data_IF_482700338045
#
_entry.id   IF_482700338045
#
_cell.length_a   1.000
_cell.length_b   1.000
_cell.length_c   1.000
_cell.angle_alpha   90.00
_cell.angle_beta   90.00
_cell.angle_gamma   90.00
#
_symmetry.space_group_name_H-M   'P 1'
#
loop_
_entity.id
_entity.type
_entity.pdbx_description
1 polymer ?
#
# COMPACT_ATOMS: atom_id res chain seq x y z
N UNK A 1 -15.91 22.05 -22.61
CA UNK A 1 -15.98 23.07 -21.61
C UNK A 1 -15.15 21.96 -20.51
N UNK A 2 -14.49 22.80 -19.32
CA UNK A 2 -14.05 22.16 -18.07
C UNK A 2 -12.74 21.56 -18.47
N UNK A 3 -11.75 22.77 -18.59
CA UNK A 3 -9.91 22.11 -18.26
C UNK A 3 -9.95 22.68 -16.61
N UNK A 4 -10.14 21.88 -15.76
CA UNK A 4 -10.02 21.77 -14.19
C UNK A 4 -9.48 20.24 -13.60
N UNK A 5 -8.34 19.77 -14.02
CA UNK A 5 -7.43 19.04 -12.73
C UNK A 5 -6.27 19.21 -12.58
N UNK A 6 -6.11 20.25 -11.83
CA UNK A 6 -5.35 20.38 -10.56
C UNK A 6 -5.64 18.98 -9.71
N UNK A 7 -4.62 17.95 -10.47
CA UNK A 7 -4.14 16.92 -9.06
C UNK A 7 -4.48 16.85 -8.10
N UNK A 8 -5.69 16.71 -7.06
CA UNK A 8 -6.34 17.36 -5.51
C UNK A 8 -5.11 15.87 -4.77
N UNK A 9 -3.99 16.38 -4.46
CA UNK A 9 -3.93 15.13 -3.82
C UNK A 9 -4.30 15.01 -2.51
N UNK A 10 -4.30 13.70 -1.93
CA UNK A 10 -4.83 13.47 0.06
C UNK A 10 -3.71 13.43 0.03
N UNK A 11 -4.44 13.54 1.33
CA UNK A 11 -3.36 13.25 2.49
C UNK A 11 -3.54 11.68 3.03
N UNK A 12 -2.36 11.44 3.22
CA UNK A 12 -1.51 10.10 3.29
C UNK A 12 -1.26 9.46 4.56
N UNK A 13 -0.64 10.67 5.47
CA UNK A 13 -0.42 10.15 6.97
C UNK A 13 -0.60 11.54 7.33
N UNK A 14 -0.72 11.69 8.99
CA UNK A 14 -0.84 12.57 9.67
C UNK A 14 -0.32 12.20 10.99
N UNK A 15 0.91 13.52 11.72
CA UNK A 15 1.37 12.90 12.82
C UNK A 15 1.39 13.64 14.03
N UNK A 16 2.08 13.96 14.93
CA UNK A 16 2.61 14.89 15.66
C UNK A 16 4.14 14.89 15.44
N UNK A 17 4.21 16.33 15.91
CA UNK A 17 5.71 16.58 15.92
C UNK A 17 5.70 17.63 16.51
N UNK A 18 7.30 17.41 17.95
CA UNK A 18 7.65 18.76 18.41
C UNK A 18 8.13 20.02 17.86
N UNK A 19 8.54 19.97 16.76
CA UNK A 19 9.01 21.14 16.08
C UNK A 19 9.38 20.95 14.70
N UNK A 20 9.82 21.28 13.73
CA UNK A 20 10.31 21.07 12.66
C UNK A 20 11.46 20.30 12.75
N UNK A 21 12.46 20.05 13.45
CA UNK A 21 13.41 19.21 13.19
C UNK A 21 13.15 17.84 13.62
N UNK A 22 12.15 17.64 14.08
CA UNK A 22 11.68 16.22 14.97
C UNK A 22 10.59 15.62 13.32
N UNK A 23 10.11 16.60 12.43
CA UNK A 23 9.17 16.66 11.70
C UNK A 23 9.74 15.45 10.87
N UNK A 24 8.87 14.39 10.13
CA UNK A 24 9.60 13.84 9.10
C UNK A 24 10.00 14.83 7.70
N UNK A 25 10.82 14.22 6.97
CA UNK A 25 11.28 14.96 5.83
C UNK A 25 10.29 15.50 5.10
N UNK A 26 9.17 14.44 4.70
CA UNK A 26 8.34 14.61 3.47
C UNK A 26 6.83 15.19 3.96
N UNK A 27 6.70 15.62 5.65
CA UNK A 27 5.26 16.24 5.99
C UNK A 27 5.47 18.12 6.12
N UNK A 28 4.70 18.23 5.85
CA UNK A 28 4.07 19.54 6.02
C UNK A 28 3.66 19.47 7.60
N UNK A 29 4.31 20.63 8.02
CA UNK A 29 4.13 21.60 9.30
C UNK A 29 3.30 22.25 9.46
N UNK A 30 1.99 22.22 10.18
CA UNK A 30 1.09 23.05 10.72
C UNK A 30 1.50 24.11 11.94
N UNK A 31 2.13 25.00 11.51
CA UNK A 31 3.00 26.03 12.68
C UNK A 31 1.83 27.13 12.62
N UNK A 32 1.15 27.67 12.36
CA UNK A 32 0.33 28.60 12.43
C UNK A 32 -1.39 27.96 12.09
N UNK A 33 -1.97 28.42 12.98
CA UNK A 33 -3.61 28.78 12.78
C UNK A 33 -4.15 29.49 11.56
N UNK A 34 -5.42 29.38 11.03
CA UNK A 34 -5.40 29.93 9.89
C UNK A 34 -5.85 31.64 10.43
N UNK A 35 -6.23 31.63 11.40
CA UNK A 35 -6.11 33.51 11.94
C UNK A 35 -4.61 34.13 12.45
N UNK A 36 -3.84 33.05 12.03
CA UNK A 36 -2.55 33.88 11.97
C UNK A 36 -1.57 33.20 13.34
N UNK A 37 -2.79 32.51 14.50
CA UNK A 37 -1.76 32.73 15.40
C UNK A 37 -1.10 31.06 15.70
N UNK A 38 0.18 31.01 16.96
CA UNK A 38 0.94 29.77 16.90
C UNK A 38 -0.13 28.63 16.87
N UNK A 39 0.23 27.68 16.17
CA UNK A 39 -0.48 25.99 16.27
C UNK A 39 0.37 25.52 17.33
N UNK A 40 0.74 25.96 18.03
CA UNK A 40 1.25 25.00 19.36
C UNK A 40 0.75 24.04 20.46
N UNK A 41 0.77 23.16 20.36
CA UNK A 41 -0.07 22.37 21.61
C UNK A 41 0.99 22.05 22.85
N UNK A 42 0.58 23.26 23.41
CA UNK A 42 1.06 23.40 25.07
C UNK A 42 0.39 22.43 25.90
N UNK A 43 1.55 21.96 27.05
CA UNK A 43 0.57 21.43 28.27
C UNK A 43 0.76 22.07 29.83
N UNK A 44 0.90 23.21 29.62
CA UNK A 44 1.04 23.65 30.53
C UNK A 44 2.25 24.95 30.77
N UNK A 45 1.78 26.37 31.36
CA UNK A 45 2.49 27.70 31.14
C UNK A 45 3.83 27.48 31.86
N UNK A 46 4.13 26.32 32.66
CA UNK A 46 5.75 26.35 32.60
C UNK A 46 6.31 25.47 32.32
N UNK A 47 6.03 25.07 30.93
CA UNK A 47 6.23 23.78 29.91
C UNK A 47 6.71 24.89 28.91
N UNK A 48 8.11 25.13 28.17
CA UNK A 48 8.48 25.38 26.78
C UNK A 48 8.02 24.43 25.87
N UNK A 49 7.95 23.24 26.11
CA UNK A 49 8.01 21.78 25.29
C UNK A 49 6.28 22.03 24.74
N UNK A 50 5.89 22.08 23.31
CA UNK A 50 4.66 21.39 22.81
C UNK A 50 4.98 21.21 21.88
N UNK A 51 3.92 20.70 20.76
CA UNK A 51 3.85 19.82 19.49
C UNK A 51 2.97 20.51 18.73
N UNK A 52 3.33 20.25 17.87
CA UNK A 52 2.30 20.85 16.32
C UNK A 52 2.12 18.90 15.43
N UNK A 53 0.41 19.67 14.68
CA UNK A 53 -0.20 18.45 13.79
C UNK A 53 0.97 18.75 12.28
N UNK A 54 1.57 17.81 11.79
CA UNK A 54 2.14 17.74 10.45
C UNK A 54 1.01 16.21 9.96
N UNK A 55 1.30 16.89 8.68
CA UNK A 55 0.63 15.96 7.77
C UNK A 55 1.86 15.60 6.17
N UNK A 56 1.37 14.44 5.42
CA UNK A 56 2.03 14.01 3.91
C UNK A 56 1.03 13.49 3.31
N UNK A 57 1.26 14.74 2.07
CA UNK A 57 1.05 13.71 0.65
C UNK A 57 1.26 12.51 0.01
N UNK A 58 2.36 12.31 0.10
CA UNK A 58 3.10 11.65 -0.57
C UNK A 58 2.34 9.88 -0.85
N UNK A 59 2.25 9.71 -2.18
CA UNK A 59 1.44 8.64 -2.21
C UNK A 59 2.18 7.07 -2.20
N UNK A 60 3.25 7.23 -1.98
CA UNK A 60 4.69 5.90 -1.80
C UNK A 60 3.86 5.11 -0.78
N UNK A 61 3.56 5.24 0.00
CA UNK A 61 2.89 4.38 1.07
C UNK A 61 1.19 3.61 0.50
N UNK A 62 0.81 4.19 -0.80
CA UNK A 62 -0.43 3.51 -1.43
C UNK A 62 -1.89 3.51 0.16
N UNK A 63 -1.67 4.34 1.00
CA UNK A 63 -2.56 4.36 1.58
C UNK A 63 -2.77 6.06 1.55
N UNK A 64 -4.63 5.86 2.20
CA UNK A 64 -5.00 7.68 1.91
C UNK A 64 -5.87 7.68 3.78
N UNK A 65 -5.49 8.91 4.24
CA UNK A 65 -6.89 9.64 5.31
C UNK A 65 -8.13 9.66 4.93
N UNK A 66 -9.40 8.71 4.97
CA UNK A 66 -10.54 8.82 4.54
C UNK A 66 -11.26 9.45 5.75
N UNK A 67 -10.88 9.28 6.48
CA UNK A 67 -11.42 10.07 7.79
C UNK A 67 -10.60 10.29 9.19
N UNK A 68 -10.63 11.69 10.00
CA UNK A 68 -10.33 12.44 11.13
C UNK A 68 -11.06 12.60 12.03
N UNK A 69 -11.24 12.09 13.23
CA UNK A 69 -11.93 12.00 14.12
C UNK A 69 -10.95 12.55 15.44
N UNK A 70 -11.38 13.14 16.37
CA UNK A 70 -10.88 13.44 18.11
C UNK A 70 -11.36 12.33 19.01
N UNK A 71 -11.13 11.66 19.57
CA UNK A 71 -11.18 10.66 20.72
C UNK A 71 -11.06 11.16 22.32
N UNK A 72 -12.16 11.35 23.10
CA UNK A 72 -11.87 11.29 24.78
C UNK A 72 -11.27 10.28 25.14
N UNK A 73 -10.72 10.52 26.64
CA UNK A 73 -9.65 9.09 27.39
C UNK A 73 -10.88 8.26 27.25
N UNK A 74 -12.30 9.19 27.22
CA UNK A 74 -13.47 8.00 27.78
C UNK A 74 -13.57 6.76 26.82
N UNK A 75 -13.80 7.29 25.62
CA UNK A 75 -13.96 6.34 24.32
C UNK A 75 -13.04 5.43 23.96
N UNK A 76 -13.60 4.28 23.83
CA UNK A 76 -12.29 3.74 22.80
C UNK A 76 -12.15 4.08 21.50
N UNK A 77 -11.52 3.73 20.52
CA UNK A 77 -11.06 3.78 19.15
C UNK A 77 -12.06 3.12 18.53
N UNK A 78 -12.82 4.02 17.72
CA UNK A 78 -13.76 3.37 16.68
C UNK A 78 -12.71 2.25 15.57
N UNK A 79 -14.04 1.45 15.42
CA UNK A 79 -13.34 0.57 13.96
C UNK A 79 -12.88 0.97 12.58
N UNK A 80 -11.45 0.54 12.67
CA UNK A 80 -10.99 1.15 11.16
C UNK A 80 -9.95 2.55 11.55
N UNK A 81 -9.68 2.99 13.01
CA UNK A 81 -9.44 4.10 13.23
C UNK A 81 -7.92 3.47 13.61
N UNK A 82 -7.10 4.76 14.08
CA UNK A 82 -5.67 4.08 14.66
C UNK A 82 -5.24 5.46 15.45
N UNK A 83 -4.54 6.11 16.54
CA UNK A 83 -4.17 6.87 16.22
C UNK A 83 -2.82 7.12 15.92
N UNK A 84 -2.64 8.83 15.68
CA UNK A 84 -1.38 9.24 14.56
C UNK A 84 0.04 9.02 15.39
N UNK A 85 0.85 8.67 14.50
CA UNK A 85 2.15 8.71 14.81
C UNK A 85 2.58 10.05 15.72
N UNK A 86 4.08 9.90 16.76
CA UNK A 86 4.37 10.78 17.28
C UNK A 86 5.76 10.92 17.30
N UNK A 87 5.81 11.82 16.51
CA UNK A 87 7.53 12.12 16.59
C UNK A 87 8.15 13.17 17.65
N UNK A 88 8.00 13.01 18.85
CA UNK A 88 8.05 13.87 19.77
C UNK A 88 9.89 13.70 20.35
N UNK A 89 10.23 15.17 21.28
CA UNK A 89 11.25 15.25 21.94
C UNK A 89 11.33 14.14 22.82
N UNK A 90 12.16 13.62 23.50
CA UNK A 90 11.71 13.07 25.48
C UNK A 90 11.29 13.43 26.23
N UNK A 91 11.35 14.75 26.19
CA UNK A 91 10.35 15.42 27.19
C UNK A 91 9.06 15.88 27.10
N UNK A 92 8.79 15.63 25.51
CA UNK A 92 6.80 16.04 25.31
C UNK A 92 6.52 15.10 25.03
N UNK A 93 5.02 15.08 25.46
CA UNK A 93 4.34 14.16 25.47
C UNK A 93 2.66 14.67 24.86
N UNK A 94 2.01 13.69 23.85
CA UNK A 94 0.96 14.14 23.74
C UNK A 94 -0.35 13.51 24.87
N UNK A 95 -1.22 14.73 25.13
CA UNK A 95 -2.44 14.40 25.48
C UNK A 95 -3.23 13.56 26.03
N UNK A 96 -3.23 12.34 26.63
CA UNK A 96 -4.38 11.35 26.88
C UNK A 96 -5.62 11.86 27.27
N UNK A 97 -6.43 12.91 27.37
CA UNK A 97 -7.23 13.70 27.67
C UNK A 97 -8.22 13.52 26.05
N UNK A 98 -7.81 14.09 25.11
CA UNK A 98 -7.86 13.96 24.04
C UNK A 98 -7.02 14.00 22.94
N UNK A 99 -7.13 12.71 21.97
CA UNK A 99 -6.46 12.07 20.84
C UNK A 99 -7.18 12.41 19.85
N UNK A 100 -6.26 12.69 18.41
CA UNK A 100 -6.35 12.40 17.14
C UNK A 100 -6.37 11.45 16.75
N UNK A 101 -7.18 10.76 15.78
CA UNK A 101 -7.36 9.43 15.62
C UNK A 101 -7.64 9.40 13.68
N UNK A 102 -7.29 8.87 13.08
CA UNK A 102 -7.48 9.10 11.84
C UNK A 102 -8.02 7.33 10.82
N UNK A 103 -8.37 7.43 10.24
CA UNK A 103 -9.10 6.10 9.30
C UNK A 103 -7.83 6.08 7.81
N UNK A 104 -7.43 5.12 8.12
CA UNK A 104 -6.13 4.98 6.81
C UNK A 104 -6.96 3.89 6.07
N UNK A 105 -6.83 3.99 4.51
CA UNK A 105 -7.96 3.36 4.13
C UNK A 105 -6.90 3.05 2.66
N UNK A 106 -6.72 1.48 1.86
CA UNK A 106 -5.82 1.76 0.37
C UNK A 106 -6.57 2.90 -0.16
N UNK A 107 -5.65 3.04 -1.31
CA UNK A 107 -6.02 4.32 -2.53
C UNK A 107 -7.33 4.21 -3.28
N UNK A 108 -7.08 2.47 -3.66
CA UNK A 108 -7.77 2.06 -4.76
C UNK A 108 -9.48 1.66 -3.94
N UNK A 109 -9.59 1.63 -2.74
CA UNK A 109 -10.59 1.54 -1.31
C UNK A 109 -11.94 2.67 -1.77
N UNK A 110 -11.32 3.93 -2.29
CA UNK A 110 -12.35 5.17 -1.81
C UNK A 110 -11.86 6.70 -3.04
N UNK A 111 -12.95 7.04 -3.00
CA UNK A 111 -12.92 7.66 -4.27
C UNK A 111 -12.84 9.07 -3.34
N UNK A 112 -13.28 9.11 -2.07
CA UNK A 112 -13.07 10.79 -1.33
C UNK A 112 -12.27 10.08 -0.01
N UNK A 113 -11.45 11.44 -0.01
CA UNK A 113 -10.19 11.07 0.82
C UNK A 113 -9.99 12.73 1.48
N UNK A 114 -9.33 12.92 3.05
CA UNK A 114 -9.31 14.06 3.38
C UNK A 114 -8.17 14.97 2.81
N UNK A 115 -8.20 15.60 1.52
CA UNK A 115 -7.58 16.78 1.35
C UNK A 115 -6.78 17.94 1.51
N UNK A 116 -7.31 18.45 2.61
CA UNK A 116 -6.69 19.42 3.38
C UNK A 116 -7.04 19.26 5.28
N UNK A 117 -6.16 19.17 6.20
CA UNK A 117 -6.32 20.03 7.52
C UNK A 117 -5.94 21.38 8.06
N UNK A 118 -6.99 21.75 8.60
CA UNK A 118 -6.41 23.25 9.09
C UNK A 118 -6.37 23.21 10.70
N UNK A 119 -5.98 24.07 11.16
CA UNK A 119 -6.25 24.50 12.50
C UNK A 119 -6.55 26.19 13.06
N UNK A 120 -7.28 26.26 13.97
CA UNK A 120 -7.82 27.84 13.92
C UNK A 120 -8.18 27.37 15.89
N UNK A 121 -7.85 29.16 16.15
CA UNK A 121 -8.31 28.87 17.88
C UNK A 121 -9.26 29.08 17.76
N UNK A 122 -10.18 28.58 19.16
CA UNK A 122 -11.33 28.27 19.71
C UNK A 122 -12.18 29.50 19.61
N UNK A 123 -12.90 29.94 18.65
CA UNK A 123 -13.83 31.00 18.22
C UNK A 123 -14.91 30.79 17.58
N UNK A 124 -15.82 31.69 17.29
CA UNK A 124 -17.14 31.86 16.59
C UNK A 124 -16.66 31.53 14.89
N UNK A 125 -15.19 31.25 15.01
CA UNK A 125 -15.35 31.45 13.16
C UNK A 125 -15.73 30.12 12.81
N UNK A 126 -16.41 30.43 11.46
CA UNK A 126 -16.45 29.21 10.47
C UNK A 126 -15.44 29.22 9.14
N UNK A 127 -15.06 27.78 8.74
CA UNK A 127 -14.47 28.12 8.00
C UNK A 127 -15.03 27.51 6.62
N UNK A 128 -15.44 28.22 5.74
CA UNK A 128 -16.49 27.49 4.57
C UNK A 128 -15.80 26.53 3.61
N UNK A 129 -16.33 25.38 3.06
CA UNK A 129 -15.84 24.20 2.56
C UNK A 129 -15.06 23.05 3.52
N UNK A 130 -14.99 23.73 5.01
CA UNK A 130 -14.05 22.51 5.83
C UNK A 130 -15.38 22.25 6.58
N UNK A 131 -15.31 20.84 6.91
CA UNK A 131 -16.10 20.26 8.54
C UNK A 131 -15.28 20.87 9.71
N UNK A 132 -15.91 20.86 10.61
CA UNK A 132 -15.72 20.22 11.84
C UNK A 132 -15.35 19.25 12.59
N UNK A 133 -14.28 19.06 12.75
CA UNK A 133 -13.31 17.77 13.34
C UNK A 133 -13.63 17.76 15.09
N UNK A 134 -13.84 18.90 15.83
CA UNK A 134 -13.35 18.97 17.03
C UNK A 134 -12.78 19.57 17.86
N UNK A 135 -12.46 20.38 19.37
CA UNK A 135 -11.98 20.99 19.85
C UNK A 135 -10.91 20.28 20.73
N UNK A 136 -9.74 20.60 20.44
CA UNK A 136 -8.26 19.95 21.06
C UNK A 136 -7.28 21.35 21.67
N UNK A 137 -6.99 21.33 23.35
CA UNK A 137 -6.35 22.16 23.68
C UNK A 137 -6.53 23.42 23.29
N UNK A 138 -7.65 23.94 22.99
CA UNK A 138 -8.24 25.34 22.48
C UNK A 138 -8.29 25.43 21.38
N UNK A 139 -7.79 24.78 21.03
CA UNK A 139 -7.64 24.72 18.60
C UNK A 139 -8.78 24.38 18.38
N UNK A 140 -9.32 24.40 17.62
CA UNK A 140 -10.14 23.71 16.53
C UNK A 140 -9.59 23.20 15.53
N UNK A 141 -9.87 21.20 15.31
CA UNK A 141 -9.41 20.82 14.14
C UNK A 141 -10.69 20.86 12.98
N UNK A 142 -10.14 20.50 11.68
CA UNK A 142 -10.77 21.02 10.74
C UNK A 142 -10.21 20.78 9.37
N UNK A 143 -11.07 19.73 8.95
CA UNK A 143 -10.52 19.22 7.76
C UNK A 143 -11.69 19.17 6.14
N UNK A 144 -10.95 19.59 5.11
CA UNK A 144 -11.67 19.25 4.16
C UNK A 144 -11.24 17.93 3.42
N UNK A 145 -12.53 17.51 2.98
CA UNK A 145 -12.85 15.75 2.40
C UNK A 145 -13.27 16.33 0.91
N UNK A 146 -12.62 15.63 0.43
CA UNK A 146 -13.19 15.42 -1.33
C UNK A 146 -12.58 14.43 -2.07
N UNK A 147 -13.64 14.40 -3.38
CA UNK A 147 -12.97 13.52 -4.39
C UNK A 147 -11.23 14.07 -4.90
N UNK A 148 -10.54 12.44 -5.36
CA UNK A 148 -9.01 12.56 -5.67
C UNK A 148 -8.62 12.01 -6.33
N UNK A 149 -7.76 12.51 -7.50
CA UNK A 149 -7.16 11.60 -9.02
C UNK A 149 -5.82 10.66 -8.17
N UNK A 150 -6.14 9.44 -8.30
CA UNK A 150 -4.89 8.49 -8.59
C UNK A 150 -3.78 8.91 -9.18
N UNK A 151 -2.76 8.94 -9.15
CA UNK A 151 -2.13 8.77 -10.77
C UNK A 151 -2.35 7.01 -11.08
N UNK A 152 -3.46 6.59 -12.24
CA UNK A 152 -3.38 5.56 -12.32
C UNK A 152 -2.15 5.18 -13.25
N UNK A 153 -0.94 3.56 -12.80
CA UNK A 153 -0.36 3.40 -13.26
C UNK A 153 -0.42 3.55 -14.95
N UNK A 154 0.25 3.99 -15.43
CA UNK A 154 0.32 3.93 -17.34
C UNK A 154 1.05 2.33 -17.37
N UNK A 155 0.10 1.40 -17.58
CA UNK A 155 0.63 -0.06 -18.21
C UNK A 155 1.25 0.71 -19.49
N UNK A 156 2.44 0.16 -19.56
CA UNK A 156 3.15 0.86 -21.05
C UNK A 156 2.73 -0.39 -22.04
N UNK A 157 2.10 0.39 -22.88
CA UNK A 157 1.61 -0.65 -23.57
C UNK A 157 2.59 -1.76 -24.34
N UNK A 158 2.52 -2.88 -23.83
CA UNK A 158 3.54 -3.77 -24.79
C UNK A 158 3.37 -3.56 -26.03
N UNK A 159 4.50 -3.56 -26.80
CA UNK A 159 4.52 -3.73 -27.97
C UNK A 159 4.72 -5.08 -28.20
N UNK A 160 3.45 -5.84 -28.75
CA UNK A 160 3.30 -7.05 -29.31
C UNK A 160 3.64 -6.68 -30.50
N UNK A 161 5.06 -7.83 -30.49
CA UNK A 161 6.07 -8.03 -31.86
C UNK A 161 5.56 -8.31 -33.28
N UNK A 162 5.38 -8.20 -34.52
CA UNK A 162 4.14 -8.20 -35.29
C UNK A 162 4.85 -9.33 -35.76
N UNK A 163 5.33 -10.65 -35.02
CA UNK A 163 5.81 -11.60 -35.26
C UNK A 163 5.17 -12.86 -35.87
N UNK A 164 3.06 -12.67 -35.34
CA UNK A 164 2.22 -13.44 -35.65
C UNK A 164 2.03 -13.46 -37.34
N UNK A 165 2.54 -12.89 -38.15
CA UNK A 165 2.10 -12.27 -39.52
C UNK A 165 2.72 -13.65 -40.01
N UNK A 166 3.80 -14.61 -39.57
CA UNK A 166 4.56 -15.33 -40.48
C UNK A 166 3.75 -16.66 -40.47
N UNK A 167 2.63 -17.75 -39.89
CA UNK A 167 2.15 -18.06 -39.88
C UNK A 167 0.98 -18.58 -41.23
N UNK A 168 1.66 -17.81 -42.22
CA UNK A 168 0.97 -18.28 -43.24
C UNK A 168 1.86 -19.24 -44.11
N UNK A 169 0.96 -20.90 -43.78
CA UNK A 169 1.38 -21.53 -44.35
C UNK A 169 0.51 -21.65 -45.62
N UNK A 170 1.64 -21.29 -46.87
CA UNK A 170 1.70 -22.11 -48.33
C UNK A 170 2.86 -21.99 -48.63
N UNK A 171 3.34 -23.18 -49.55
CA UNK A 171 4.49 -23.25 -50.40
C UNK A 171 4.23 -23.66 -51.91
N UNK A 172 4.87 -23.71 -52.86
CA UNK A 172 5.87 -24.40 -53.07
C UNK A 172 6.84 -23.64 -54.25
N UNK A 173 8.40 -24.11 -54.19
CA UNK A 173 9.54 -24.10 -54.82
C UNK A 173 10.22 -22.99 -55.59
N UNK A 174 11.08 -22.91 -56.47
CA UNK A 174 12.55 -23.44 -55.74
C UNK A 174 13.79 -22.44 -56.05
N UNK A 175 15.18 -22.32 -55.52
CA UNK A 175 16.20 -21.76 -55.23
C UNK A 175 17.20 -22.51 -55.64
N UNK A 176 17.86 -22.09 -56.53
CA UNK A 176 19.46 -22.55 -57.13
C UNK A 176 20.53 -20.97 -56.78
N UNK A 177 22.31 -21.60 -56.61
CA UNK A 177 22.33 -21.57 -55.55
C UNK A 177 23.89 -20.91 -55.33
N UNK A 178 24.92 -21.05 -54.48
CA UNK A 178 26.07 -20.05 -54.21
C UNK A 178 26.51 -19.13 -53.51
N UNK A 179 27.64 -18.70 -53.15
CA UNK A 179 28.34 -19.25 -51.83
C UNK A 179 28.49 -18.06 -51.19
N UNK A 180 30.05 -18.04 -50.50
CA UNK A 180 29.70 -18.49 -48.90
C UNK A 180 30.62 -16.94 -48.41
N UNK A 181 30.41 -17.21 -46.73
CA UNK A 181 31.16 -17.38 -45.35
C UNK A 181 31.75 -15.62 -45.26
N UNK A 182 31.44 -15.54 -43.99
CA UNK A 182 32.09 -14.86 -43.11
C UNK A 182 31.51 -14.72 -41.60
N UNK A 183 32.20 -15.71 -40.80
CA UNK A 183 31.69 -15.32 -38.68
C UNK A 183 33.02 -14.38 -38.27
N UNK A 184 32.63 -13.39 -37.66
CA UNK A 184 32.74 -13.92 -36.32
C UNK A 184 31.99 -13.59 -35.26
N UNK A 185 32.43 -13.64 -33.67
CA UNK A 185 32.23 -14.33 -32.94
C UNK A 185 31.05 -14.48 -31.26
N UNK A 186 31.03 -15.10 -30.83
CA UNK A 186 30.40 -15.38 -29.84
C UNK A 186 30.93 -14.93 -28.08
N UNK A 187 30.42 -14.48 -27.40
CA UNK A 187 30.60 -14.17 -25.94
C UNK A 187 29.67 -15.05 -25.00
N UNK A 188 30.09 -15.64 -23.50
CA UNK A 188 29.20 -16.98 -23.54
C UNK A 188 27.80 -16.51 -22.09
N UNK A 189 27.25 -16.82 -22.33
CA UNK A 189 26.29 -17.41 -21.62
C UNK A 189 26.46 -17.38 -19.86
N UNK A 190 25.51 -16.96 -19.07
CA UNK A 190 25.11 -17.76 -17.84
C UNK A 190 24.14 -18.06 -17.57
N UNK A 191 23.67 -19.49 -17.59
CA UNK A 191 22.40 -19.53 -16.90
C UNK A 191 22.66 -19.35 -15.25
N UNK A 192 21.12 -18.68 -14.90
CA UNK A 192 21.05 -18.22 -13.86
C UNK A 192 20.33 -19.82 -13.22
N UNK A 193 20.67 -21.04 -12.79
CA UNK A 193 20.20 -21.86 -11.83
C UNK A 193 19.51 -21.58 -10.62
N UNK A 194 18.32 -21.43 -10.20
CA UNK A 194 17.19 -21.32 -8.99
C UNK A 194 17.79 -23.17 -8.35
N UNK A 195 18.18 -23.11 -7.16
CA UNK A 195 18.31 -24.03 -6.53
C UNK A 195 17.65 -23.72 -5.47
N UNK A 196 16.50 -24.68 -5.04
CA UNK A 196 15.64 -25.51 -4.26
C UNK A 196 16.92 -26.59 -3.79
N UNK A 197 17.07 -26.80 -2.84
CA UNK A 197 17.51 -28.13 -2.22
C UNK A 197 17.84 -27.99 -0.92
N UNK A 198 16.69 -29.22 0.02
CA UNK A 198 16.97 -29.50 1.45
C UNK A 198 18.01 -30.32 1.56
N UNK A 199 18.82 -30.40 2.64
CA UNK A 199 20.30 -31.40 2.92
C UNK A 199 19.56 -31.36 4.47
N UNK A 200 19.54 -32.93 4.95
CA UNK A 200 19.38 -33.15 6.15
C UNK A 200 20.61 -33.99 6.45
N UNK A 201 21.35 -33.99 7.11
CA UNK A 201 22.37 -35.04 8.07
C UNK A 201 23.17 -34.46 9.27
N UNK A 202 22.76 -35.11 10.02
CA UNK A 202 23.26 -35.79 11.44
C UNK A 202 24.33 -35.68 11.47
N UNK A 203 25.13 -36.15 12.87
CA UNK A 203 26.07 -36.68 13.54
C UNK A 203 27.69 -35.30 13.86
N UNK A 204 27.81 -34.89 14.52
CA UNK A 204 28.42 -35.48 16.06
C UNK A 204 29.98 -34.96 15.30
N UNK A 205 30.71 -34.08 16.07
CA UNK A 205 31.53 -33.64 17.66
C UNK A 205 32.23 -32.74 17.69
N UNK A 206 31.89 -31.92 18.48
CA UNK A 206 32.71 -31.27 20.13
C UNK A 206 33.83 -29.65 19.00
N UNK A 207 34.65 -29.32 20.02
CA UNK A 207 33.64 -28.28 20.97
C UNK A 207 34.64 -26.87 20.37
N UNK A 208 34.12 -25.95 21.51
CA UNK A 208 34.88 -24.38 21.65
C UNK A 208 35.40 -23.73 20.65
N UNK A 209 34.95 -22.52 20.65
CA UNK A 209 34.68 -20.90 20.94
C UNK A 209 33.80 -19.99 21.17
N UNK A 210 33.24 -19.86 23.03
CA UNK A 210 32.55 -18.84 22.65
C UNK A 210 32.29 -17.57 22.65
N UNK A 211 31.61 -17.03 21.30
CA UNK A 211 32.01 -15.41 20.76
C UNK A 211 30.16 -15.33 21.18
N UNK A 212 30.56 -13.81 22.28
CA UNK A 212 29.27 -13.67 22.45
C UNK A 212 27.97 -12.71 21.38
N UNK A 213 26.84 -13.49 21.55
CA UNK A 213 25.58 -12.88 21.06
C UNK A 213 24.93 -12.96 22.12
N UNK A 214 23.72 -11.94 21.77
CA UNK A 214 22.84 -11.00 22.63
C UNK A 214 21.47 -11.99 23.31
N UNK A 215 21.69 -12.11 24.36
CA UNK A 215 20.27 -13.11 25.01
C UNK A 215 19.49 -12.05 25.15
N UNK A 216 18.48 -11.84 24.54
CA UNK A 216 17.18 -10.98 24.44
C UNK A 216 16.32 -11.54 25.50
N UNK A 217 15.59 -11.36 26.46
CA UNK A 217 14.86 -11.98 26.84
C UNK A 217 13.42 -13.04 26.79
N UNK A 218 13.43 -13.19 25.39
CA UNK A 218 12.24 -13.72 24.72
C UNK A 218 12.86 -14.78 23.62
N UNK A 219 14.31 -15.27 23.98
CA UNK A 219 15.01 -16.36 23.20
C UNK A 219 15.05 -17.37 23.38
N UNK A 220 13.69 -18.09 23.74
CA UNK A 220 13.08 -19.15 24.16
C UNK A 220 11.64 -19.86 24.29
N UNK A 221 10.90 -18.60 24.59
CA UNK A 221 9.27 -18.66 24.98
C UNK A 221 8.80 -19.43 23.50
N UNK A 222 8.21 -20.69 23.50
CA UNK A 222 7.58 -20.99 22.25
C UNK A 222 6.25 -20.61 21.85
N UNK A 223 5.74 -20.30 20.81
CA UNK A 223 4.27 -19.99 20.88
C UNK A 223 3.69 -21.47 20.49
N UNK A 224 2.30 -21.46 21.49
CA UNK A 224 1.88 -22.48 21.14
C UNK A 224 0.43 -21.76 20.21
N UNK A 225 -0.17 -22.68 19.69
CA UNK A 225 -1.08 -22.56 19.05
C UNK A 225 -2.45 -22.40 20.11
N UNK A 226 -3.46 -21.51 20.32
CA UNK A 226 -4.48 -22.06 21.24
C UNK A 226 -5.41 -23.65 20.70
N UNK A 227 -5.53 -24.10 21.91
CA UNK A 227 -6.09 -25.73 21.93
C UNK A 227 -7.02 -25.82 21.25
N UNK A 228 -7.99 -24.97 20.40
CA UNK A 228 -9.40 -24.78 19.63
C UNK A 228 -8.49 -25.33 17.97
N UNK A 229 -7.48 -25.10 17.53
CA UNK A 229 -6.44 -25.21 16.49
C UNK A 229 -5.31 -26.30 16.20
N UNK A 230 -5.38 -26.63 17.79
CA UNK A 230 -4.47 -28.08 17.61
C UNK A 230 -4.71 -29.17 16.93
N UNK A 231 -4.82 -29.20 15.83
CA UNK A 231 -5.17 -30.83 15.57
C UNK A 231 -5.09 -30.69 13.66
N UNK A 232 -5.49 -32.01 13.44
CA UNK A 232 -4.85 -32.43 11.78
C UNK A 232 -5.64 -31.99 10.74
N UNK A 233 -6.80 -31.22 11.09
CA UNK A 233 -8.28 -31.32 10.46
C UNK A 233 -7.79 -29.75 9.55
N UNK A 234 -6.78 -28.98 9.66
CA UNK A 234 -6.79 -27.73 8.84
C UNK A 234 -6.10 -28.40 7.42
N UNK A 235 -5.49 -29.42 7.21
CA UNK A 235 -4.46 -30.14 6.20
C UNK A 235 -5.45 -30.96 5.38
N UNK A 236 -6.59 -31.37 6.04
CA UNK A 236 -7.74 -32.10 4.87
C UNK A 236 -8.82 -31.82 4.18
N UNK A 237 -8.64 -29.89 4.25
CA UNK A 237 -9.35 -29.33 3.47
C UNK A 237 -8.74 -28.58 2.35
N UNK A 238 -7.70 -29.03 1.77
CA UNK A 238 -6.85 -28.56 1.17
C UNK A 238 -6.22 -29.42 0.13
N UNK A 239 -6.93 -30.91 0.46
CA UNK A 239 -6.45 -31.64 -0.59
C UNK A 239 -6.97 -32.02 -1.46
N UNK A 240 -7.93 -31.40 -1.41
CA UNK A 240 -9.11 -31.63 -2.76
C UNK A 240 -9.07 -30.29 -3.93
N UNK A 241 -7.23 -29.51 -4.16
CA UNK A 241 -7.00 -28.79 -4.94
C UNK A 241 -6.63 -29.60 -6.00
N UNK A 242 -7.23 -30.18 -7.03
CA UNK A 242 -6.34 -30.82 -8.28
C UNK A 242 -6.11 -29.63 -8.89
N UNK A 243 -4.84 -29.63 -9.24
CA UNK A 243 -4.47 -28.67 -9.93
C UNK A 243 -3.85 -29.39 -11.36
N UNK A 244 -5.34 -28.74 -12.25
CA UNK A 244 -5.29 -29.32 -13.72
C UNK A 244 -3.73 -28.73 -14.44
N UNK A 245 -3.26 -29.26 -15.22
CA UNK A 245 -2.70 -29.01 -16.65
C UNK A 245 -2.91 -28.02 -17.27
N UNK A 246 -2.35 -27.42 -18.19
CA UNK A 246 -2.66 -26.22 -19.17
C UNK A 246 -3.64 -26.72 -20.29
N UNK A 247 -2.93 -28.34 -20.70
CA UNK A 247 -3.63 -29.11 -21.51
C UNK A 247 -5.17 -29.87 -21.31
N UNK A 248 -5.53 -30.08 -20.08
CA UNK A 248 -6.69 -30.03 -19.14
C UNK A 248 -7.87 -28.66 -18.97
N UNK A 249 -7.16 -27.22 -19.32
CA UNK A 249 -7.49 -26.36 -18.69
C UNK A 249 -7.68 -26.16 -20.22
N UNK A 250 -6.88 -26.44 -21.05
CA UNK A 250 -7.29 -25.78 -22.59
C UNK A 250 -8.55 -26.94 -23.34
N UNK A 251 -8.33 -28.17 -23.02
CA UNK A 251 -9.86 -28.78 -23.19
C UNK A 251 -11.53 -28.78 -22.62
N UNK A 252 -11.22 -28.65 -21.63
CA UNK A 252 -12.44 -28.00 -20.47
C UNK A 252 -12.97 -26.75 -21.12
N UNK A 253 -12.18 -25.79 -21.36
CA UNK A 253 -12.31 -24.56 -21.97
C UNK A 253 -12.51 -24.29 -23.56
N UNK A 254 -12.69 -25.26 -24.04
CA UNK A 254 -12.14 -25.34 -25.79
C UNK A 254 -13.68 -24.53 -26.07
N UNK A 255 -13.65 -23.33 -26.45
CA UNK A 255 -15.04 -23.03 -26.83
C UNK A 255 -14.67 -22.18 -28.17
N UNK A 256 -15.49 -23.01 -29.36
CA UNK A 256 -15.43 -23.33 -30.95
C UNK A 256 -15.96 -22.43 -31.40
N UNK A 257 -17.24 -21.62 -30.80
CA UNK A 257 -18.30 -20.77 -31.32
C UNK A 257 -19.45 -21.03 -32.42
N UNK A 258 -19.23 -22.33 -32.45
CA UNK A 258 -19.98 -23.30 -33.09
C UNK A 258 -21.56 -22.79 -33.11
N UNK A 259 -21.80 -22.60 -31.68
CA UNK A 259 -23.20 -22.77 -31.63
C UNK A 259 -23.47 -21.45 -32.08
N UNK A 260 -23.15 -20.34 -31.59
CA UNK A 260 -23.36 -19.07 -32.25
C UNK A 260 -23.25 -18.71 -33.67
N UNK A 261 -22.40 -19.60 -34.29
CA UNK A 261 -22.32 -19.72 -36.13
C UNK A 261 -23.63 -20.13 -36.89
N UNK A 262 -23.93 -21.37 -36.08
CA UNK A 262 -24.70 -22.23 -36.31
C UNK A 262 -26.44 -21.13 -36.00
N UNK A 263 -26.80 -20.52 -34.70
CA UNK A 263 -27.74 -19.45 -34.77
C UNK A 263 -27.78 -18.49 -35.55
N UNK A 264 -26.62 -18.09 -36.16
CA UNK A 264 -26.47 -17.26 -37.03
C UNK A 264 -26.54 -17.58 -38.74
N UNK A 265 -26.31 -18.43 -38.78
CA UNK A 265 -26.81 -19.15 -39.90
C UNK A 265 -28.33 -19.68 -39.93
N UNK A 266 -29.24 -20.07 -38.66
CA UNK A 266 -30.41 -20.15 -38.43
C UNK A 266 -31.22 -18.82 -39.14
N UNK A 267 -30.68 -17.78 -38.54
CA UNK A 267 -31.34 -16.48 -38.71
C UNK A 267 -31.02 -16.06 -39.92
N UNK A 268 -29.85 -16.35 -41.17
CA UNK A 268 -30.22 -15.99 -42.06
C UNK A 268 -30.94 -16.76 -43.55
N UNK A 269 -31.37 -17.76 -43.06
CA UNK A 269 -32.37 -18.40 -43.79
C UNK A 269 -33.89 -18.17 -43.52
N UNK A 270 -34.11 -17.25 -42.72
CA UNK A 270 -35.84 -17.25 -42.66
C UNK A 270 -35.83 -16.13 -43.59
#
# INVERSE_FOLDING_TARGET
>A
GSVCDYRVRPITAVAWTSNTSTCPKDFTLISLTEDGAAANFTRSFAMKSGYYLCYTKDLTGGMVVSDVQIISDKDSIPHGYCYITEHLEAKATVSKKKRVCVRLVPVGSVDTAVLDIKLTAKSKMMLQHYTYVGDIHGYVLWCKKGPFSCPVPQAKPRRVSLDIQKLSLDQPTPLLPLKPSNLPPLPPGRLSHRRHHLNVKDEIDKPADGSLHGITALDGVPFSLHPKFDGPHLTSQLNSIRIKSIQDIENEYNYTFTIEENATKKTKAS
#
